data_IF_814059132572
#
_entry.id   IF_814059132572
#
_cell.length_a   1.000
_cell.length_b   1.000
_cell.length_c   1.000
_cell.angle_alpha   90.00
_cell.angle_beta   90.00
_cell.angle_gamma   90.00
#
_symmetry.space_group_name_H-M   'P 1'
#
loop_
_entity.id
_entity.type
_entity.pdbx_description
1 polymer ?
#
# COMPACT_ATOMS: atom_id res chain seq x y z
N UNK A 1 15.40 4.92 -6.62
CA UNK A 1 14.09 4.53 -7.31
C UNK A 1 13.00 4.95 -6.70
N UNK A 2 11.73 4.85 -6.83
CA UNK A 2 10.88 5.96 -6.82
C UNK A 2 9.85 4.58 -5.77
N UNK A 3 8.46 5.49 -4.87
CA UNK A 3 7.55 4.38 -4.79
C UNK A 3 6.24 4.97 -5.35
N UNK A 4 5.48 4.54 -5.52
CA UNK A 4 3.93 4.67 -6.48
C UNK A 4 2.93 4.92 -5.29
N UNK A 5 2.05 6.07 -5.02
CA UNK A 5 1.37 5.73 -4.02
C UNK A 5 -0.50 5.74 -5.02
N UNK A 6 -1.05 5.18 -5.69
CA UNK A 6 -2.30 5.49 -6.21
C UNK A 6 -3.68 5.90 -5.05
N UNK A 7 -4.01 7.34 -5.18
CA UNK A 7 -4.77 7.89 -4.49
C UNK A 7 -5.91 8.23 -5.05
N UNK A 8 -6.40 8.74 -6.18
CA UNK A 8 -6.52 9.00 -7.30
C UNK A 8 -8.86 8.16 -6.94
N UNK A 9 -8.22 7.52 -6.14
CA UNK A 9 -9.77 6.49 -5.60
C UNK A 9 -11.12 7.49 -5.70
N UNK A 10 -12.15 6.88 -5.72
CA UNK A 10 -13.72 8.16 -5.29
C UNK A 10 -13.56 7.76 -3.94
N UNK A 11 -13.62 6.57 -3.46
CA UNK A 11 -13.95 6.42 -1.80
C UNK A 11 -14.98 6.03 -1.59
N UNK A 12 -16.01 5.31 -2.22
CA UNK A 12 -17.24 5.47 -2.44
C UNK A 12 -18.33 4.36 -1.56
N UNK A 13 -16.75 3.91 -0.57
CA UNK A 13 -17.19 2.64 0.77
C UNK A 13 -17.58 3.55 1.65
N UNK A 14 -16.91 4.81 1.55
CA UNK A 14 -16.80 5.84 2.72
C UNK A 14 -17.85 6.84 3.26
N UNK A 15 -18.60 7.09 1.77
CA UNK A 15 -19.58 7.98 1.70
C UNK A 15 -20.64 8.29 3.34
N UNK A 16 -21.08 9.00 3.39
CA UNK A 16 -21.14 10.22 3.12
C UNK A 16 -19.59 11.19 3.55
N UNK A 17 -18.54 11.25 4.48
CA UNK A 17 -17.42 11.29 4.80
C UNK A 17 -16.78 11.75 3.39
N UNK A 18 -16.50 10.85 2.89
CA UNK A 18 -15.29 11.29 1.49
C UNK A 18 -16.02 12.02 0.45
N UNK A 19 -17.38 12.33 0.90
CA UNK A 19 -17.65 13.89 -0.29
C UNK A 19 -16.66 14.93 0.05
N UNK A 20 -16.54 14.90 1.23
CA UNK A 20 -15.86 16.24 1.38
C UNK A 20 -13.96 16.15 2.13
N UNK A 21 -13.83 15.02 2.12
CA UNK A 21 -12.41 14.53 2.90
C UNK A 21 -12.34 12.94 1.77
N UNK A 22 -10.91 13.10 1.17
CA UNK A 22 -10.36 12.10 0.39
C UNK A 22 -9.94 11.05 1.55
N UNK A 23 -10.22 9.54 1.31
CA UNK A 23 -10.19 8.53 2.13
C UNK A 23 -9.04 8.33 2.93
N UNK A 24 -7.89 9.11 1.70
CA UNK A 24 -6.50 8.58 2.30
C UNK A 24 -6.25 9.28 3.13
N UNK A 25 -7.13 10.06 3.47
CA UNK A 25 -7.01 11.73 4.15
C UNK A 25 -7.72 11.46 6.07
N UNK A 26 -8.40 10.39 5.86
CA UNK A 26 -9.07 9.51 7.35
C UNK A 26 -7.97 9.05 8.25
N UNK A 27 -8.01 9.74 9.40
CA UNK A 27 -7.37 9.68 10.20
C UNK A 27 -7.24 8.37 11.01
N UNK A 28 -6.07 7.66 10.71
CA UNK A 28 -5.73 6.64 12.16
C UNK A 28 -5.16 7.05 13.58
N UNK A 29 -6.22 7.15 14.33
CA UNK A 29 -6.07 8.18 16.14
C UNK A 29 -5.40 9.91 15.37
N UNK A 30 -4.14 9.95 15.11
CA UNK A 30 -4.40 11.33 14.64
C UNK A 30 -3.01 11.59 13.54
N UNK A 31 -2.64 10.74 12.90
CA UNK A 31 -2.20 11.03 11.19
C UNK A 31 -3.26 10.14 10.25
N UNK A 32 -2.96 10.94 9.16
CA UNK A 32 -3.82 10.37 7.86
C UNK A 32 -3.08 9.35 7.69
N UNK A 33 -4.14 8.09 7.00
CA UNK A 33 -3.60 6.89 6.60
C UNK A 33 -2.58 7.22 5.03
N UNK A 34 -2.39 8.05 4.23
CA UNK A 34 -1.45 8.12 3.02
C UNK A 34 -0.37 8.55 3.86
N UNK A 35 -0.17 8.86 5.25
CA UNK A 35 1.05 9.37 5.54
C UNK A 35 2.07 8.67 5.90
N UNK A 36 1.00 7.88 6.52
CA UNK A 36 1.64 6.00 7.13
C UNK A 36 2.13 5.31 5.93
N UNK A 37 1.55 5.60 4.92
CA UNK A 37 2.05 4.82 3.35
C UNK A 37 2.94 5.37 2.92
N UNK A 38 3.40 6.46 2.91
CA UNK A 38 4.52 7.67 2.88
C UNK A 38 5.69 7.44 3.64
N UNK A 39 5.36 6.95 4.90
CA UNK A 39 6.92 6.59 5.78
C UNK A 39 7.01 5.07 5.38
N UNK A 40 6.28 4.15 5.34
CA UNK A 40 6.37 2.73 5.24
C UNK A 40 6.78 2.96 3.76
N UNK A 41 6.41 3.54 2.68
CA UNK A 41 7.63 3.42 1.54
C UNK A 41 8.80 3.98 1.96
N UNK A 42 9.31 5.00 2.70
CA UNK A 42 10.60 6.03 2.99
C UNK A 42 11.81 4.47 3.82
N UNK A 43 11.06 3.48 4.13
CA UNK A 43 11.82 2.88 5.55
C UNK A 43 12.88 1.93 4.51
N UNK A 44 12.74 2.15 3.00
CA UNK A 44 14.02 0.79 2.28
C UNK A 44 14.59 2.72 1.76
N UNK A 45 16.24 2.76 2.18
CA UNK A 45 16.94 3.22 1.78
C UNK A 45 17.32 4.04 0.48
N UNK A 46 17.12 3.14 -0.55
CA UNK A 46 16.64 3.30 -2.17
C UNK A 46 15.85 3.84 -2.46
N UNK A 47 14.92 4.18 -2.06
CA UNK A 47 13.62 4.94 -2.10
C UNK A 47 13.78 6.42 -2.21
N UNK A 48 13.87 6.94 -2.70
CA UNK A 48 14.39 8.79 -3.00
C UNK A 48 13.30 9.36 -2.73
N UNK A 49 12.02 9.09 -3.16
CA UNK A 49 11.06 9.72 -3.13
C UNK A 49 9.74 9.15 -3.22
N UNK A 50 8.30 9.66 -3.27
CA UNK A 50 7.11 9.03 -3.15
C UNK A 50 6.08 9.86 -4.39
N UNK A 51 5.94 9.28 -4.81
CA UNK A 51 4.78 9.55 -6.27
C UNK A 51 3.53 9.47 -5.78
N UNK A 52 2.50 10.76 -5.57
CA UNK A 52 1.02 10.47 -5.34
C UNK A 52 0.74 10.68 -6.42
N UNK A 53 -0.32 9.54 -7.08
CA UNK A 53 -1.02 9.35 -8.00
C UNK A 53 -2.68 9.85 -7.45
N UNK A 54 -2.97 11.18 -7.89
CA UNK A 54 -3.84 12.02 -7.17
C UNK A 54 -4.91 12.26 -8.17
N UNK A 55 -6.36 12.90 -8.02
CA UNK A 55 -7.01 13.92 -8.72
C UNK A 55 -7.19 15.10 -9.09
N UNK A 56 -7.23 16.10 -9.42
CA UNK A 56 -7.23 17.71 -8.91
C UNK A 56 -8.83 17.71 -8.12
N UNK A 57 -9.53 16.94 -8.34
CA UNK A 57 -10.90 17.10 -6.97
C UNK A 57 -10.04 16.28 -5.91
N UNK A 58 -8.88 16.45 -5.45
CA UNK A 58 -8.74 16.10 -4.00
C UNK A 58 -6.97 17.11 -3.25
N UNK A 59 -7.08 18.29 -3.51
CA UNK A 59 -6.16 19.18 -3.59
C UNK A 59 -5.91 19.25 -1.86
N UNK A 60 -6.80 18.39 -1.04
CA UNK A 60 -6.04 18.51 0.13
C UNK A 60 -5.51 17.43 0.78
N UNK A 61 -4.98 16.54 -0.39
CA UNK A 61 -3.83 15.73 -0.45
C UNK A 61 -2.22 16.69 -0.72
N UNK A 62 -2.07 17.25 -1.20
CA UNK A 62 -1.63 17.72 -1.48
C UNK A 62 -0.91 18.89 -0.30
N UNK A 63 -1.88 19.69 0.29
CA UNK A 63 -1.95 20.59 1.13
C UNK A 63 -1.00 19.83 2.46
N UNK A 64 -2.09 18.41 2.65
CA UNK A 64 -1.65 17.93 3.84
C UNK A 64 0.49 17.22 4.03
N UNK A 65 0.84 17.69 2.48
CA UNK A 65 2.58 17.32 2.36
C UNK A 65 3.22 18.74 2.19
N UNK A 66 2.25 19.80 1.89
CA UNK A 66 3.05 21.46 1.84
C UNK A 66 3.30 21.54 3.44
N UNK A 67 4.48 22.60 3.44
CA UNK A 67 5.02 23.02 4.58
C UNK A 67 4.10 24.21 4.95
N UNK A 68 3.85 24.63 6.32
CA UNK A 68 3.01 25.18 6.66
C UNK A 68 3.50 26.07 7.67
N UNK A 69 4.63 26.67 7.28
CA UNK A 69 5.48 27.56 8.30
C UNK A 69 5.13 28.44 9.04
N UNK A 70 3.52 28.89 8.63
CA UNK A 70 2.79 30.14 9.47
C UNK A 70 2.31 29.12 10.70
N UNK A 71 1.95 27.90 10.38
CA UNK A 71 1.02 27.01 11.37
C UNK A 71 2.27 26.60 12.32
N UNK A 72 3.60 26.17 12.13
CA UNK A 72 5.02 25.83 12.67
C UNK A 72 5.19 26.72 13.51
N UNK A 73 5.48 28.13 13.15
CA UNK A 73 5.53 29.69 13.96
C UNK A 73 4.88 29.70 14.99
N UNK A 74 3.78 29.26 14.63
CA UNK A 74 2.28 29.45 15.85
C UNK A 74 2.43 28.66 16.97
N UNK A 75 2.71 27.64 16.55
CA UNK A 75 2.58 26.55 17.45
C UNK A 75 4.11 26.55 18.68
N UNK A 76 4.87 26.70 17.83
CA UNK A 76 6.63 26.93 19.03
C UNK A 76 6.37 28.56 19.67
N UNK A 77 5.98 29.17 19.18
CA UNK A 77 5.52 30.97 19.98
C UNK A 77 4.46 30.31 21.13
N UNK A 78 3.81 29.20 21.03
CA UNK A 78 3.21 29.25 21.84
C UNK A 78 3.68 28.14 22.88
N UNK A 79 5.13 27.40 22.73
CA UNK A 79 5.36 26.67 23.29
C UNK A 79 5.18 24.76 22.94
N UNK A 80 4.24 24.99 21.82
CA UNK A 80 4.01 23.56 21.32
C UNK A 80 5.01 22.98 20.47
N UNK A 81 6.34 22.79 20.72
CA UNK A 81 7.24 22.77 19.83
C UNK A 81 7.23 21.33 19.14
N UNK A 82 6.75 20.07 19.74
CA UNK A 82 6.30 18.83 19.27
C UNK A 82 5.19 18.99 18.18
N UNK A 83 3.93 19.69 19.10
CA UNK A 83 3.43 19.81 17.28
C UNK A 83 3.99 20.46 15.86
N UNK A 84 4.61 21.62 16.31
CA UNK A 84 5.58 21.94 15.05
C UNK A 84 5.86 21.23 14.35
N UNK A 85 7.17 20.16 15.28
CA UNK A 85 7.82 18.91 14.46
C UNK A 85 6.79 18.52 13.45
N UNK A 86 5.73 18.12 14.23
CA UNK A 86 4.86 16.82 13.07
C UNK A 86 4.64 17.53 11.93
N UNK A 87 3.99 18.86 11.74
CA UNK A 87 3.40 19.72 11.00
C UNK A 87 4.56 19.64 9.99
N UNK A 88 5.72 20.04 10.65
CA UNK A 88 7.37 20.27 9.52
C UNK A 88 7.52 18.74 9.09
N UNK A 89 7.44 17.61 10.10
CA UNK A 89 7.93 16.11 9.54
C UNK A 89 6.66 16.12 8.33
N UNK A 90 5.73 16.17 8.21
CA UNK A 90 4.57 16.41 6.87
C UNK A 90 5.04 16.84 5.53
N UNK A 91 5.26 17.96 6.47
CA UNK A 91 5.71 19.27 5.22
C UNK A 91 7.05 19.24 4.51
N UNK A 92 7.97 17.96 4.95
CA UNK A 92 9.10 17.79 4.37
C UNK A 92 9.51 16.69 3.51
N UNK A 93 8.47 15.45 3.74
CA UNK A 93 8.89 14.42 2.80
C UNK A 93 8.77 14.62 1.70
N UNK A 94 9.25 13.66 0.97
CA UNK A 94 9.95 13.88 -0.29
C UNK A 94 8.70 13.56 -1.43
N UNK A 95 7.99 13.72 -1.60
CA UNK A 95 6.92 13.48 -2.26
C UNK A 95 6.50 14.70 -3.67
N UNK A 96 6.24 13.95 -4.37
CA UNK A 96 5.88 14.15 -5.66
C UNK A 96 4.06 13.82 -6.22
N UNK A 97 3.50 14.69 -6.88
CA UNK A 97 1.80 14.44 -7.74
C UNK A 97 2.37 14.47 -8.85
N UNK A 98 1.49 13.44 -9.41
CA UNK A 98 0.66 13.33 -10.55
C UNK A 98 -0.48 13.03 -10.67
N UNK A 99 -1.40 13.21 -11.74
CA UNK A 99 -2.80 13.57 -11.69
C UNK A 99 -3.36 12.45 -13.10
N UNK A 100 -4.15 11.66 -12.12
CA UNK A 100 -5.00 10.33 -12.85
C UNK A 100 -6.48 11.45 -13.65
N UNK A 101 -6.52 11.86 -14.78
CA UNK A 101 -7.65 12.74 -15.21
C UNK A 101 -9.09 12.10 -15.31
N UNK A 102 -9.17 10.27 -15.25
CA UNK A 102 -10.38 9.92 -15.25
C UNK A 102 -9.89 8.90 -14.63
N UNK A 103 -10.63 8.27 -13.44
CA UNK A 103 -10.62 6.74 -12.91
C UNK A 103 -10.45 5.44 -13.85
N UNK A 104 -9.78 5.43 -14.83
CA UNK A 104 -9.64 4.32 -15.47
C UNK A 104 -8.48 3.42 -14.77
N UNK A 105 -8.92 2.96 -13.67
CA UNK A 105 -8.52 1.77 -12.69
C UNK A 105 -7.11 1.72 -11.91
N UNK A 106 -6.69 0.78 -11.21
CA UNK A 106 -5.44 0.46 -10.81
C UNK A 106 -4.21 1.06 -11.48
N UNK A 107 -4.00 -0.28 -13.15
CA UNK A 107 -3.51 0.35 -13.78
C UNK A 107 -3.01 1.72 -14.49
N UNK A 108 -3.77 1.98 -14.80
CA UNK A 108 -4.19 3.58 -14.97
C UNK A 108 -3.54 4.50 -14.14
N UNK A 109 -3.68 4.15 -12.91
CA UNK A 109 -3.35 5.47 -12.22
C UNK A 109 -1.39 4.91 -11.80
N UNK A 110 -0.94 3.89 -11.94
CA UNK A 110 0.16 3.43 -11.46
C UNK A 110 1.15 3.54 -13.02
N UNK A 111 0.59 3.32 -14.44
CA UNK A 111 1.14 4.27 -15.63
C UNK A 111 0.99 5.85 -15.51
N UNK A 112 0.38 6.67 -14.80
CA UNK A 112 0.34 7.91 -14.91
C UNK A 112 1.53 8.27 -14.13
N UNK A 113 2.42 7.56 -13.45
CA UNK A 113 3.78 8.03 -12.97
C UNK A 113 5.28 7.40 -13.30
N UNK A 114 4.91 6.84 -14.73
CA UNK A 114 5.81 6.16 -15.59
C UNK A 114 6.88 7.79 -15.66
N UNK A 115 6.68 8.95 -16.15
CA UNK A 115 7.25 10.00 -16.39
C UNK A 115 8.66 9.88 -15.00
N UNK A 116 8.04 9.90 -13.67
CA UNK A 116 8.91 10.14 -12.36
C UNK A 116 9.13 8.97 -11.94
N UNK A 117 8.93 7.80 -12.38
CA UNK A 117 9.53 6.55 -12.05
C UNK A 117 11.15 5.94 -12.81
N UNK A 118 10.59 6.41 -14.43
CA UNK A 118 12.08 6.18 -15.40
C UNK A 118 12.12 4.59 -15.62
N UNK A 119 13.33 4.41 -15.62
CA UNK A 119 13.74 3.00 -16.33
C UNK A 119 14.31 2.55 -14.85
N UNK A 120 13.82 2.65 -13.66
CA UNK A 120 14.46 2.38 -12.87
C UNK A 120 13.01 0.73 -11.82
N UNK A 121 13.26 0.01 -10.95
CA UNK A 121 12.17 -0.84 -10.33
C UNK A 121 11.93 0.14 -9.28
N UNK A 122 10.46 -0.04 -8.84
CA UNK A 122 9.65 0.87 -8.29
C UNK A 122 9.13 0.35 -7.13
N UNK A 123 8.71 0.62 -6.26
CA UNK A 123 7.37 0.16 -5.43
C UNK A 123 5.98 0.58 -5.86
N UNK A 124 4.95 -0.14 -5.75
CA UNK A 124 3.62 0.70 -5.30
C UNK A 124 2.89 0.09 -4.36
N UNK A 125 2.41 1.05 -3.38
CA UNK A 125 1.98 1.08 -2.24
C UNK A 125 0.28 1.24 -2.16
N UNK A 126 -0.62 0.43 -2.13
CA UNK A 126 -1.87 0.59 -2.18
C UNK A 126 -2.00 1.60 -1.04
N UNK A 127 -3.10 2.77 -1.05
CA UNK A 127 -3.43 3.93 -0.30
C UNK A 127 -4.32 3.40 1.19
N UNK A 128 -4.77 2.03 1.20
CA UNK A 128 -6.07 2.15 2.15
C UNK A 128 -5.26 1.00 2.78
N UNK A 129 -4.21 0.39 3.23
CA UNK A 129 -3.46 -0.20 3.85
C UNK A 129 -2.09 -0.39 4.40
N UNK A 130 -1.59 -0.26 5.65
CA UNK A 130 0.29 0.31 5.68
C UNK A 130 0.23 -0.71 6.66
N UNK A 131 1.77 -0.75 6.40
CA UNK A 131 2.21 -1.88 7.41
C UNK A 131 3.42 -0.82 8.24
N UNK A 132 3.48 -0.33 9.47
CA UNK A 132 4.24 0.56 10.17
C UNK A 132 5.16 -0.67 10.41
N UNK A 133 6.50 -0.16 10.59
CA UNK A 133 7.52 -0.46 11.42
C UNK A 133 8.31 -2.21 11.56
N UNK A 134 7.99 -2.73 10.31
CA UNK A 134 7.48 -4.42 9.79
C UNK A 134 8.61 -3.97 8.68
N UNK A 135 9.49 -3.42 8.23
CA UNK A 135 10.19 -3.36 6.76
C UNK A 135 10.26 -3.92 5.55
N UNK A 136 8.33 -4.31 5.35
CA UNK A 136 8.28 -5.09 4.50
C UNK A 136 8.76 -4.72 3.07
N UNK A 137 8.96 -3.58 2.21
CA UNK A 137 9.81 -3.07 1.39
C UNK A 137 10.81 -3.60 1.30
N UNK A 138 12.11 -3.32 2.40
CA UNK A 138 12.89 -3.92 2.33
C UNK A 138 13.28 -5.29 2.36
N UNK A 139 12.83 -6.41 2.89
CA UNK A 139 12.38 -7.62 3.11
C UNK A 139 11.83 -8.58 1.44
N UNK A 140 10.84 -7.10 0.95
CA UNK A 140 10.54 -7.77 -0.89
C UNK A 140 11.84 -6.65 -1.53
N UNK A 141 12.69 -6.12 -1.30
CA UNK A 141 13.92 -5.83 -2.08
C UNK A 141 15.07 -6.71 -1.39
N UNK A 142 15.20 -7.54 -0.46
CA UNK A 142 16.34 -8.96 -0.55
C UNK A 142 15.54 -9.75 -1.26
N UNK A 143 14.06 -10.40 -1.35
CA UNK A 143 13.68 -10.76 -2.47
C UNK A 143 14.24 -11.35 -4.03
N UNK A 144 14.19 -9.38 -4.11
CA UNK A 144 14.09 -8.95 -5.74
C UNK A 144 15.50 -9.42 -5.80
N UNK A 145 16.57 -8.79 -5.25
CA UNK A 145 18.17 -9.51 -5.22
C UNK A 145 18.41 -10.44 -5.06
N UNK A 146 17.79 -11.45 -4.50
CA UNK A 146 18.42 -12.83 -4.16
C UNK A 146 17.72 -13.43 -5.65
N UNK A 147 16.84 -12.92 -6.31
CA UNK A 147 16.27 -13.81 -7.68
C UNK A 147 16.85 -12.69 -8.74
N UNK A 148 18.32 -11.82 -8.86
CA UNK A 148 18.38 -11.18 -9.65
C UNK A 148 17.73 -9.97 -10.38
N UNK A 149 16.99 -9.56 -9.48
CA UNK A 149 16.38 -8.04 -9.50
C UNK A 149 14.95 -8.27 -10.06
N UNK A 150 14.30 -9.48 -10.08
CA UNK A 150 12.85 -9.82 -10.24
C UNK A 150 11.76 -8.79 -9.79
N UNK A 151 11.06 -8.57 -10.55
CA UNK A 151 9.37 -8.24 -9.65
C UNK A 151 9.21 -8.93 -8.58
N UNK A 152 8.69 -8.61 -7.33
CA UNK A 152 8.04 -8.96 -6.21
C UNK A 152 7.20 -8.85 -5.45
N UNK A 153 5.90 -9.28 -5.25
CA UNK A 153 4.60 -9.20 -4.82
C UNK A 153 4.59 -9.31 -3.15
N UNK A 154 4.17 -8.37 -1.97
CA UNK A 154 3.83 -9.33 -0.82
C UNK A 154 2.09 -9.80 -0.84
N UNK A 155 2.58 -11.32 -0.24
CA UNK A 155 1.27 -11.89 -0.59
C UNK A 155 0.84 -12.48 1.15
N UNK A 156 -0.13 -12.60 1.39
CA UNK A 156 -0.38 -12.83 2.52
C UNK A 156 -1.79 -14.39 2.35
N UNK A 157 -2.12 -15.43 3.43
CA UNK A 157 -2.92 -16.32 3.91
C UNK A 157 -3.76 -15.44 3.90
N UNK A 158 -5.05 -16.46 2.98
CA UNK A 158 -6.78 -15.73 3.23
C UNK A 158 -7.61 -17.02 3.50
N UNK A 159 -8.31 -17.39 4.52
CA UNK A 159 -9.21 -18.38 4.06
C UNK A 159 -9.95 -18.94 3.01
N UNK A 160 -10.61 -19.97 2.64
CA UNK A 160 -10.68 -20.28 1.27
C UNK A 160 -12.22 -20.00 0.83
N UNK A 161 -12.93 -19.67 1.39
CA UNK A 161 -14.02 -18.65 1.53
C UNK A 161 -14.31 -17.10 0.89
N UNK A 162 -12.73 -16.46 1.29
CA UNK A 162 -12.51 -15.27 1.17
C UNK A 162 -11.78 -14.94 -0.34
N UNK A 163 -11.38 -15.88 -0.72
CA UNK A 163 -10.57 -15.92 -2.25
C UNK A 163 -11.03 -14.90 -3.16
N UNK A 164 -12.25 -14.61 -3.45
CA UNK A 164 -13.28 -14.22 -4.19
C UNK A 164 -13.16 -12.74 -4.54
N UNK A 165 -12.64 -12.30 -2.74
CA UNK A 165 -12.21 -11.00 -2.74
C UNK A 165 -11.41 -10.27 -3.11
N UNK A 166 -10.00 -10.66 -3.60
CA UNK A 166 -8.81 -10.63 -3.90
C UNK A 166 -8.31 -11.75 -5.26
N UNK A 167 -7.07 -10.76 -5.65
CA UNK A 167 -6.14 -11.57 -6.67
C UNK A 167 -5.36 -12.42 -5.83
N UNK A 168 -5.50 -13.10 -6.26
CA UNK A 168 -5.04 -14.91 -5.75
C UNK A 168 -3.93 -15.19 -6.59
N UNK A 169 -2.56 -15.50 -5.59
CA UNK A 169 -1.28 -16.23 -7.17
C UNK A 169 -1.34 -17.34 -7.61
N UNK A 170 -0.78 -17.60 -8.32
CA UNK A 170 -0.81 -19.31 -8.66
C UNK A 170 0.80 -19.43 -8.73
N UNK A 171 1.24 -20.69 -8.56
CA UNK A 171 2.67 -20.54 -8.33
C UNK A 171 3.18 -21.58 -7.64
N UNK A 172 4.27 -21.74 -6.61
CA UNK A 172 4.98 -22.99 -6.02
C UNK A 172 6.19 -22.00 -5.10
N UNK A 173 6.35 -22.85 -3.60
CA UNK A 173 6.95 -22.40 -2.61
C UNK A 173 8.85 -22.71 -3.04
N UNK A 174 9.63 -21.83 -3.47
CA UNK A 174 10.83 -22.18 -4.02
C UNK A 174 12.31 -21.80 -2.93
N UNK A 175 11.32 -21.31 -2.09
CA UNK A 175 12.57 -21.08 -0.51
C UNK A 175 11.80 -20.03 0.12
N UNK A 176 12.72 -19.87 1.27
CA UNK A 176 12.40 -18.52 2.28
C UNK A 176 12.91 -17.38 2.17
N UNK A 177 13.00 -16.10 3.02
CA UNK A 177 13.70 -14.91 3.23
C UNK A 177 14.83 -15.48 3.88
N UNK A 178 16.25 -14.77 3.27
CA UNK A 178 17.00 -14.94 4.57
C UNK A 178 17.27 -15.30 5.82
N UNK A 179 18.03 -16.27 6.94
CA UNK A 179 17.54 -16.46 8.07
C UNK A 179 16.51 -16.88 8.47
N UNK A 180 15.47 -16.93 8.10
CA UNK A 180 13.95 -17.98 7.78
C UNK A 180 13.56 -18.78 7.32
N UNK A 181 13.31 -19.69 8.67
CA UNK A 181 12.75 -20.83 8.68
C UNK A 181 11.38 -21.20 7.90
N UNK A 182 10.69 -21.11 6.51
CA UNK A 182 9.51 -21.46 6.53
C UNK A 182 9.57 -21.96 4.92
N UNK A 183 8.35 -22.50 4.68
CA UNK A 183 7.92 -23.55 3.61
C UNK A 183 6.26 -23.11 3.64
N UNK A 184 6.09 -23.17 2.12
CA UNK A 184 4.26 -23.20 2.10
C UNK A 184 4.17 -21.54 2.18
N UNK A 185 2.63 -21.85 2.62
CA UNK A 185 1.93 -20.42 2.86
C UNK A 185 2.29 -19.78 4.58
N UNK A 186 3.58 -19.86 4.66
CA UNK A 186 4.20 -19.65 6.18
C UNK A 186 4.40 -18.01 5.57
N UNK A 187 4.93 -17.55 6.85
CA UNK A 187 5.08 -16.06 6.64
C UNK A 187 6.67 -16.06 6.42
N UNK A 188 7.52 -15.34 5.56
CA UNK A 188 8.91 -15.79 5.08
C UNK A 188 8.82 -16.43 3.94
N UNK A 189 8.28 -17.39 3.50
CA UNK A 189 8.15 -18.46 2.44
C UNK A 189 8.05 -17.20 1.11
N UNK A 190 8.81 -17.56 -0.08
CA UNK A 190 9.16 -17.09 -1.21
C UNK A 190 8.62 -18.53 -2.36
N UNK A 191 7.66 -17.58 -2.86
CA UNK A 191 7.02 -18.61 -3.97
C UNK A 191 7.58 -17.79 -5.42
N UNK A 192 7.68 -18.95 -6.57
CA UNK A 192 7.78 -18.61 -7.86
C UNK A 192 6.25 -18.09 -8.75
N UNK A 193 5.93 -17.14 -8.90
CA UNK A 193 4.74 -17.00 -9.61
C UNK A 193 4.53 -17.33 -10.94
N UNK A 194 3.34 -17.83 -10.89
CA UNK A 194 3.17 -18.78 -12.61
C UNK A 194 1.62 -18.19 -13.07
N UNK A 195 1.29 -17.35 -12.47
CA UNK A 195 -0.34 -16.97 -12.74
C UNK A 195 -0.68 -15.75 -11.43
N UNK A 196 -1.68 -15.55 -11.86
CA UNK A 196 -2.35 -14.52 -11.33
C UNK A 196 -3.59 -14.48 -11.86
N UNK A 197 -4.96 -14.53 -10.97
CA UNK A 197 -6.04 -14.75 -10.95
C UNK A 197 -7.00 -13.86 -10.02
N UNK A 198 -7.92 -12.30 -11.04
CA UNK A 198 -8.42 -11.44 -9.86
C UNK A 198 -9.58 -12.11 -9.40
N UNK A 199 -9.72 -12.19 -8.34
CA UNK A 199 -11.23 -12.67 -7.82
C UNK A 199 -11.82 -13.80 -7.95
N UNK A 200 -11.25 -14.91 -8.28
CA UNK A 200 -12.07 -16.16 -8.89
C UNK A 200 -13.19 -17.03 -7.61
N UNK A 201 -13.36 -18.06 -8.51
CA UNK A 201 -14.24 -19.09 -7.57
C UNK A 201 -13.53 -19.50 -6.47
N UNK A 202 -13.90 -19.78 -5.38
CA UNK A 202 -13.34 -20.70 -4.26
C UNK A 202 -13.13 -21.97 -4.73
N UNK A 203 -13.80 -22.65 -5.55
CA UNK A 203 -12.94 -23.71 -6.21
C UNK A 203 -12.04 -24.57 -7.42
N UNK A 204 -12.29 -22.47 -7.50
CA UNK A 204 -11.03 -22.38 -9.02
C UNK A 204 -9.55 -21.46 -8.13
N UNK A 205 -9.66 -21.29 -7.09
CA UNK A 205 -8.56 -20.47 -6.86
C UNK A 205 -7.01 -21.86 -6.57
N UNK A 206 -6.12 -21.24 -7.33
CA UNK A 206 -5.39 -21.85 -7.31
C UNK A 206 -4.27 -21.95 -6.16
N UNK A 207 -3.98 -21.08 -5.40
CA UNK A 207 -4.16 -21.13 -3.73
C UNK A 207 -4.54 -20.09 -3.12
N UNK A 208 -4.36 -20.13 -1.43
CA UNK A 208 -4.78 -19.18 -0.55
C UNK A 208 -4.32 -18.37 -0.52
N UNK A 209 -3.49 -17.76 -1.19
CA UNK A 209 -2.28 -16.55 -1.02
C UNK A 209 -3.10 -15.00 -2.04
N UNK A 210 -3.23 -14.23 -1.00
CA UNK A 210 -3.92 -12.87 -1.62
C UNK A 210 -2.73 -12.09 -1.88
N UNK A 211 -3.14 -10.91 -3.01
CA UNK A 211 -2.07 -9.68 -3.15
C UNK A 211 -2.45 -8.85 -1.94
N UNK A 212 -1.72 -8.81 -0.82
CA UNK A 212 -1.88 -7.44 -0.24
C UNK A 212 -1.65 -5.95 -0.31
N UNK A 213 -1.32 -5.81 -1.52
CA UNK A 213 -1.03 -4.19 -2.21
C UNK A 213 0.19 -3.58 -2.32
N UNK A 214 0.94 -4.49 -1.96
CA UNK A 214 2.61 -4.10 -2.18
C UNK A 214 3.41 -4.93 -3.09
N UNK A 215 4.07 -4.25 -3.61
CA UNK A 215 4.58 -4.38 -5.41
C UNK A 215 5.99 -3.56 -5.20
N UNK A 216 7.00 -4.72 -5.27
CA UNK A 216 8.34 -4.25 -6.04
C UNK A 216 8.28 -4.66 -7.93
N UNK A 217 7.81 -3.57 -8.55
CA UNK A 217 7.93 -4.24 -9.93
C UNK A 217 8.96 -3.82 -10.82
N UNK A 218 9.20 -4.06 -11.92
CA UNK A 218 10.47 -4.04 -13.41
C UNK A 218 10.02 -2.97 -14.02
N UNK A 219 10.62 -1.78 -14.44
CA UNK A 219 10.07 -0.81 -15.15
C UNK A 219 9.60 -0.92 -16.44
N UNK A 220 9.62 -2.26 -16.85
CA UNK A 220 9.11 -2.82 -18.28
C UNK A 220 7.09 -2.90 -18.21
N UNK A 221 6.48 -3.16 -16.88
CA UNK A 221 5.01 -2.53 -16.82
C UNK A 221 4.64 -1.83 -16.98
N UNK A 222 5.62 -0.79 -17.20
CA UNK A 222 4.78 0.56 -17.83
C UNK A 222 4.64 1.05 -19.34
N UNK A 223 5.27 -0.25 -19.86
CA UNK A 223 5.22 -0.39 -21.40
C UNK A 223 3.56 -1.02 -21.89
N UNK A 224 3.74 -2.15 -20.65
CA UNK A 224 2.67 -3.45 -20.59
C UNK A 224 1.62 -2.34 -20.46
N UNK A 225 1.21 -1.44 -19.39
CA UNK A 225 0.27 -0.65 -19.03
C UNK A 225 -0.38 0.25 -20.35
N UNK A 226 0.81 1.00 -20.99
CA UNK A 226 0.33 1.77 -22.15
C UNK A 226 -0.22 1.49 -23.25
N UNK A 227 -0.32 0.12 -23.08
CA UNK A 227 -0.69 -0.56 -24.46
C UNK A 227 -1.94 -1.44 -24.20
N UNK A 228 -2.06 -1.66 -23.11
CA UNK A 228 -3.41 -2.31 -21.90
C UNK A 228 -4.72 -1.79 -22.70
N UNK A 229 -5.60 -2.73 -23.34
CA UNK A 229 -7.24 -2.57 -23.22
C UNK A 229 -7.80 -2.23 -22.04
N UNK A 230 -8.88 -1.46 -21.73
CA UNK A 230 -9.85 -2.04 -20.28
C UNK A 230 -10.15 -3.36 -20.02
N UNK A 231 -9.54 -4.08 -19.20
CA UNK A 231 -10.69 -5.28 -18.70
C UNK A 231 -11.84 -5.59 -17.69
N UNK A 232 -11.89 -6.07 -17.01
CA UNK A 232 -12.93 -6.37 -15.96
C UNK A 232 -13.38 -5.11 -15.13
N UNK A 233 -14.97 -4.41 -15.18
CA UNK A 233 -15.06 -3.15 -14.75
C UNK A 233 -14.98 -2.04 -15.71
N UNK A 234 -14.76 -2.51 -17.24
CA UNK A 234 -14.06 -1.30 -17.82
C UNK A 234 -13.19 -0.59 -17.67
N UNK A 235 -11.86 -1.44 -16.61
CA UNK A 235 -10.87 -0.70 -15.77
C UNK A 235 -9.17 -1.30 -16.86
N UNK A 236 -8.49 -0.55 -16.58
CA UNK A 236 -7.02 -1.06 -16.56
C UNK A 236 -6.69 -1.74 -15.16
N UNK A 237 -6.47 -2.83 -15.09
CA UNK A 237 -6.04 -3.58 -14.03
C UNK A 237 -5.15 -3.63 -13.90
N UNK A 238 -3.90 -3.70 -12.94
CA UNK A 238 -2.45 -3.70 -12.84
C UNK A 238 -2.21 -5.55 -12.87
N UNK A 239 -3.20 -6.60 -12.16
CA UNK A 239 -3.22 -7.92 -11.96
C UNK A 239 -3.14 -7.75 -14.02
N UNK A 240 -3.90 -7.69 -14.33
CA UNK A 240 -3.20 -7.70 -15.82
C UNK A 240 -2.52 -7.82 -16.46
N UNK A 241 -1.83 -6.47 -16.21
CA UNK A 241 -0.64 -6.26 -16.70
C UNK A 241 0.93 -7.23 -16.45
N UNK A 242 0.43 -7.66 -14.64
CA UNK A 242 1.60 -8.36 -14.39
C UNK A 242 1.49 -9.59 -14.71
N UNK A 243 0.54 -10.31 -15.24
CA UNK A 243 -0.01 -11.61 -15.84
C UNK A 243 0.60 -11.75 -17.10
N UNK A 244 0.68 -10.62 -17.67
CA UNK A 244 1.65 -9.99 -19.14
C UNK A 244 2.99 -10.06 -18.84
N UNK A 245 3.56 -9.42 -18.30
CA UNK A 245 5.20 -9.58 -17.63
C UNK A 245 5.53 -10.42 -16.75
N UNK A 246 4.70 -11.55 -16.87
CA UNK A 246 5.05 -13.28 -16.24
C UNK A 246 5.31 -13.87 -17.68
N UNK A 247 5.16 -13.60 -18.94
CA UNK A 247 5.31 -13.94 -20.08
C UNK A 247 6.41 -13.72 -20.79
N UNK A 248 7.10 -12.29 -19.80
CA UNK A 248 8.66 -11.79 -20.25
C UNK A 248 9.81 -11.99 -19.16
N UNK A 249 9.53 -11.85 -18.12
CA UNK A 249 9.97 -11.82 -16.71
C UNK A 249 9.73 -12.74 -15.73
N UNK A 250 10.50 -13.41 -14.76
CA UNK A 250 10.29 -13.84 -13.56
C UNK A 250 9.66 -13.03 -12.22
N UNK A 251 8.75 -13.53 -11.64
CA UNK A 251 8.20 -12.86 -11.07
C UNK A 251 8.04 -13.63 -9.36
N UNK A 252 8.30 -13.32 -8.50
CA UNK A 252 8.05 -13.63 -7.31
C UNK A 252 7.71 -13.42 -6.24
N UNK A 253 7.25 -14.28 -5.02
CA UNK A 253 6.09 -13.55 -4.28
C UNK A 253 6.76 -13.78 -2.40
N UNK A 254 6.67 -12.84 -1.83
CA UNK A 254 7.01 -13.37 -0.15
C UNK A 254 5.91 -13.25 0.54
N UNK A 255 5.70 -14.34 1.26
CA UNK A 255 4.53 -14.59 1.80
C UNK A 255 4.82 -13.99 3.61
N UNK A 256 3.99 -12.96 3.60
CA UNK A 256 4.03 -11.63 4.73
C UNK A 256 2.93 -12.13 5.76
N UNK A 257 2.85 -12.26 7.44
CA UNK A 257 1.96 -12.04 8.25
C UNK A 257 0.74 -10.93 8.14
N UNK A 258 -0.72 -11.46 7.75
CA UNK A 258 -1.52 -10.33 7.34
C UNK A 258 -2.02 -9.58 8.94
N UNK A 259 -1.56 -9.78 9.91
CA UNK A 259 -1.49 -9.37 11.82
C UNK A 259 -0.51 -7.86 11.25
N UNK A 260 0.66 -8.44 10.17
CA UNK A 260 1.44 -7.01 10.34
C UNK A 260 1.10 -5.69 9.89
N UNK A 261 -0.16 -5.87 9.14
CA UNK A 261 -1.00 -4.91 8.14
C UNK A 261 -2.15 -4.15 8.68
N UNK A 262 -2.61 -2.87 8.44
CA UNK A 262 -3.73 -2.29 8.86
C UNK A 262 -4.49 -1.85 7.70
N UNK A 263 -5.83 -3.08 7.43
CA UNK A 263 -6.42 -2.78 6.27
C UNK A 263 -7.33 -1.41 6.46
N UNK A 264 -7.80 -0.33 5.70
CA UNK A 264 -8.41 0.70 6.03
C UNK A 264 -9.54 1.03 4.90
N UNK A 265 -9.41 0.01 3.93
CA UNK A 265 -10.58 0.02 2.66
C UNK A 265 -12.02 -0.17 3.44
N UNK A 266 -12.40 -0.13 4.02
CA UNK A 266 -14.16 -0.58 4.17
C UNK A 266 -14.06 0.25 5.74
N UNK A 267 -15.09 0.89 6.05
CA UNK A 267 -15.55 1.05 7.68
C UNK A 267 -15.28 0.24 8.64
N UNK A 268 -15.60 -0.77 8.24
CA UNK A 268 -15.02 -1.56 9.77
C UNK A 268 -13.91 -2.39 9.85
N UNK A 269 -13.28 -1.89 8.74
CA UNK A 269 -11.38 -2.50 8.77
C UNK A 269 -10.81 -1.16 9.28
N UNK A 270 -11.17 -0.08 8.91
CA UNK A 270 -10.53 1.04 9.53
C UNK A 270 -10.72 1.23 11.10
N UNK A 271 -11.95 1.29 11.46
CA UNK A 271 -12.86 1.12 13.04
C UNK A 271 -11.39 0.14 13.81
N UNK A 272 -11.33 -0.96 13.21
CA UNK A 272 -10.48 -2.36 13.68
C UNK A 272 -9.24 -1.56 13.67
N UNK A 273 -8.90 -1.00 12.47
CA UNK A 273 -7.43 -0.47 12.77
C UNK A 273 -7.15 0.60 13.43
N UNK A 274 -8.07 1.51 13.94
CA UNK A 274 -8.05 2.60 14.72
C UNK A 274 -7.74 1.78 16.27
N UNK A 275 -8.56 0.73 16.47
CA UNK A 275 -8.74 0.70 18.00
C UNK A 275 -7.53 -0.70 18.10
N UNK A 276 -6.88 -1.36 16.89
CA UNK A 276 -5.87 -1.96 17.13
C UNK A 276 -4.39 -1.13 17.51
N UNK A 277 -4.50 0.19 16.64
CA UNK A 277 -3.46 0.76 17.06
C UNK A 277 -3.47 1.66 18.13
N UNK A 278 -4.68 1.80 18.85
CA UNK A 278 -4.80 2.83 20.06
C UNK A 278 -4.36 1.60 21.63
N UNK A 279 -4.31 0.37 21.30
CA UNK A 279 -4.17 -0.71 21.98
C UNK A 279 -2.50 -0.72 22.33
N UNK A 280 -1.96 -0.39 20.89
CA UNK A 280 -0.45 -0.25 20.91
C UNK A 280 0.32 0.50 21.00
N UNK A 281 -0.20 2.04 21.40
CA UNK A 281 0.12 3.25 21.45
C UNK A 281 0.56 3.25 22.90
N UNK A 282 1.28 3.53 23.45
CA UNK A 282 1.32 3.86 25.26
C UNK A 282 0.61 4.75 25.46
N UNK A 283 0.56 6.12 24.93
CA UNK A 283 0.59 7.50 25.27
C UNK A 283 -0.96 7.80 25.49
N UNK A 284 -1.85 6.45 24.84
CA UNK A 284 -3.37 6.46 25.09
C UNK A 284 -3.96 4.84 25.17
N UNK A 285 -2.96 3.97 25.34
CA UNK A 285 -3.71 2.23 25.60
C UNK A 285 -4.28 2.18 26.85
N UNK A 286 -4.05 2.95 28.12
CA UNK A 286 -4.71 3.03 29.18
C UNK A 286 -5.95 3.46 29.06
N UNK A 287 -5.82 4.76 28.53
CA UNK A 287 -7.26 5.90 28.32
C UNK A 287 -8.53 5.11 27.07
N UNK A 288 -7.79 4.66 26.44
CA UNK A 288 -8.71 4.02 25.57
C UNK A 288 -9.52 2.70 25.91
N UNK A 289 -8.92 2.17 27.01
CA UNK A 289 -9.23 0.80 27.70
C UNK A 289 -10.08 1.44 28.87
N UNK A 290 -9.75 2.02 29.21
CA UNK A 290 -10.55 2.79 30.15
C UNK A 290 -12.30 3.37 29.55
N UNK A 291 -11.89 3.53 28.29
CA UNK A 291 -13.17 4.63 27.65
C UNK A 291 -14.26 3.35 27.56
N UNK A 292 -13.55 2.08 27.28
CA UNK A 292 -14.38 1.06 25.97
C UNK A 292 -15.06 0.65 27.56
N UNK A 293 -14.64 0.45 28.79
CA UNK A 293 -15.02 -0.24 29.70
C UNK A 293 -15.51 -1.56 29.52
N UNK A 294 -16.45 -2.21 29.81
CA UNK A 294 -16.72 -3.61 30.02
C UNK A 294 -17.60 -3.96 28.88
N UNK A 295 -16.84 -2.79 27.78
CA UNK A 295 -17.29 -3.48 25.94
C UNK A 295 -16.98 -4.63 25.84
N UNK A 296 -17.68 -5.87 25.35
CA UNK A 296 -17.20 -7.09 24.92
C UNK A 296 -16.77 -6.36 23.39
N UNK A 297 -15.80 -7.27 23.09
CA UNK A 297 -14.89 -7.23 22.08
C UNK A 297 -14.78 -8.27 21.16
#
# INVERSE_FOLDING_TARGET
MKAVIPAAGLGTRFLPATKAVPKELLPVLDKPVIQYVVEEALEHEAVDGVVIVTSHDKPQIESHFERDEKLERLLAGRGKQAYADMVETAGTLPVSFVYQEAPLGLGHAVRCAADEVGDEPFFVLLGDYFVPDHQMNVRMAEVSEAHGGASVIAVAPVPPEEVSRYGIIAGECVGSLAGVEASGEQEGAVWKVTGLVEKPAPEAAPSHLFIVGRYLLSPRIMDLLADQAAGAGNEIQLTDAMERLLAEEEMYALVVDPAEGYDTGTPAAWAASNARMALERDDIRDAFRDALGDCEL
#
